data_IF_102622008332
#
_entry.id   IF_102622008332
#
_cell.length_a   1.000
_cell.length_b   1.000
_cell.length_c   1.000
_cell.angle_alpha   90.00
_cell.angle_beta   90.00
_cell.angle_gamma   90.00
#
_symmetry.space_group_name_H-M   'P 1'
#
loop_
_entity.id
_entity.type
_entity.pdbx_description
1 polymer ?
#
# COMPACT_ATOMS: atom_id res chain seq x y z
N UNK A 1 -5.43 -8.59 -4.49
CA UNK A 1 -4.03 -8.45 -4.81
C UNK A 1 -3.06 -9.45 -3.32
N UNK A 2 -3.36 -8.83 -2.03
CA UNK A 2 -2.86 -9.49 -0.95
C UNK A 2 -3.50 -10.95 -0.77
N UNK A 3 -4.06 -11.69 -0.91
CA UNK A 3 -4.46 -12.94 -1.20
C UNK A 3 -3.95 -13.94 -2.00
N UNK A 4 -3.98 -13.69 -3.60
CA UNK A 4 -2.72 -13.99 -4.52
C UNK A 4 -1.13 -13.99 -3.78
N UNK A 5 -1.06 -12.75 -3.22
CA UNK A 5 0.53 -13.29 -2.97
C UNK A 5 0.72 -14.05 -1.54
N UNK A 6 -0.21 -14.45 -0.99
CA UNK A 6 0.00 -15.61 0.27
C UNK A 6 -0.16 -16.65 -0.63
N UNK A 7 -1.08 -16.81 -1.72
CA UNK A 7 -1.29 -18.15 -2.15
C UNK A 7 0.16 -18.46 -3.70
N UNK A 8 0.32 -17.30 -3.44
CA UNK A 8 1.78 -17.49 -4.33
C UNK A 8 3.29 -17.96 -3.32
N UNK A 9 3.12 -17.71 -2.17
CA UNK A 9 3.78 -17.58 -1.10
C UNK A 9 3.64 -19.47 -0.70
N UNK A 10 2.21 -19.94 -0.62
CA UNK A 10 1.93 -20.83 0.11
C UNK A 10 2.88 -22.37 -1.60
N UNK A 11 2.51 -22.13 -2.73
CA UNK A 11 2.21 -22.31 -3.80
C UNK A 11 4.15 -22.56 -4.36
N UNK A 12 4.72 -21.66 -4.09
CA UNK A 12 6.30 -21.21 -3.97
C UNK A 12 7.42 -22.39 -3.67
N UNK A 13 6.95 -22.89 -1.77
CA UNK A 13 7.37 -23.28 -0.97
C UNK A 13 9.07 -21.77 -0.67
N UNK A 14 9.27 -21.06 -1.44
CA UNK A 14 10.03 -19.93 -1.11
C UNK A 14 9.58 -19.29 0.37
N UNK A 15 10.92 -18.94 0.79
CA UNK A 15 10.94 -18.30 2.85
C UNK A 15 10.10 -17.00 1.94
N UNK A 16 9.19 -16.54 3.42
CA UNK A 16 7.60 -15.59 3.25
C UNK A 16 8.73 -14.18 2.80
N UNK A 17 9.88 -14.07 3.61
CA UNK A 17 10.53 -12.44 2.82
C UNK A 17 10.95 -12.41 1.47
N UNK A 18 10.60 -13.80 0.49
CA UNK A 18 11.49 -13.74 -0.62
C UNK A 18 9.80 -13.68 -1.49
N UNK A 19 8.84 -13.28 -0.93
CA UNK A 19 7.62 -13.36 -1.61
C UNK A 19 6.52 -11.96 -0.85
N UNK A 20 6.57 -10.72 -2.44
CA UNK A 20 6.17 -9.55 -2.11
C UNK A 20 5.26 -9.47 -2.58
N UNK A 21 4.22 -8.61 -2.48
CA UNK A 21 3.48 -8.17 -3.97
C UNK A 21 3.57 -6.67 -3.72
N UNK A 22 3.31 -6.26 -4.82
CA UNK A 22 3.02 -4.52 -5.50
C UNK A 22 1.80 -4.22 -5.52
N UNK A 23 1.24 -3.41 -4.18
CA UNK A 23 0.04 -2.84 -4.17
C UNK A 23 0.21 -1.74 -3.43
N UNK A 24 0.80 -1.22 -2.26
CA UNK A 24 0.47 -0.12 -1.43
C UNK A 24 1.60 0.73 -2.14
N UNK A 25 2.96 0.67 -2.82
CA UNK A 25 3.93 1.47 -3.67
C UNK A 25 2.86 2.49 -4.67
N UNK A 26 1.83 1.54 -5.56
CA UNK A 26 1.49 1.82 -6.32
C UNK A 26 -0.02 2.73 -5.61
N UNK A 27 -0.73 2.40 -4.90
CA UNK A 27 -1.98 3.03 -4.73
C UNK A 27 -1.28 4.34 -3.70
N UNK A 28 0.09 4.48 -3.22
CA UNK A 28 0.62 5.46 -2.57
C UNK A 28 1.04 6.78 -3.90
N UNK A 29 2.08 6.71 -4.56
CA UNK A 29 1.46 7.02 -5.98
C UNK A 29 0.18 7.82 -6.60
N UNK A 30 -0.32 6.98 -6.56
CA UNK A 30 -1.95 7.81 -6.49
C UNK A 30 -2.80 8.89 -5.82
N UNK A 31 -2.51 8.38 -4.37
CA UNK A 31 -2.38 9.35 -3.76
C UNK A 31 -1.71 10.72 -3.61
N UNK A 32 -0.68 10.27 -4.05
CA UNK A 32 0.38 11.43 -4.04
C UNK A 32 0.13 12.22 -5.31
N UNK A 33 -0.39 11.74 -5.89
CA UNK A 33 -0.87 12.56 -7.50
C UNK A 33 -1.86 13.30 -7.43
N UNK A 34 -2.75 12.25 -7.08
CA UNK A 34 -3.98 13.06 -6.41
C UNK A 34 -4.18 14.28 -5.72
N UNK A 35 -3.44 13.96 -4.72
CA UNK A 35 -2.68 15.60 -3.69
C UNK A 35 -2.32 16.93 -4.67
N UNK A 36 -0.82 16.19 -5.55
CA UNK A 36 -0.57 17.16 -6.08
C UNK A 36 -1.29 17.82 -7.71
N UNK A 37 -2.76 16.92 -7.89
CA UNK A 37 -3.89 17.79 -8.63
C UNK A 37 -4.51 18.87 -7.91
N UNK A 38 -4.56 18.84 -6.16
CA UNK A 38 -5.19 20.22 -5.89
C UNK A 38 -4.10 21.43 -5.70
N UNK A 39 -2.81 21.39 -6.29
CA UNK A 39 -2.39 22.21 -6.53
C UNK A 39 -1.55 22.96 -4.97
N UNK A 40 -1.66 22.12 -3.97
CA UNK A 40 -1.46 22.59 -2.54
C UNK A 40 0.21 22.04 -2.89
N UNK A 41 0.79 21.03 -3.31
CA UNK A 41 2.31 20.75 -3.90
C UNK A 41 2.38 19.99 -4.73
N UNK A 42 3.79 19.61 -5.19
CA UNK A 42 3.88 18.67 -6.42
C UNK A 42 3.57 17.23 -5.60
N UNK A 43 3.48 16.06 -6.60
CA UNK A 43 3.44 15.11 -6.42
C UNK A 43 4.42 13.97 -5.49
N UNK A 44 5.55 14.58 -5.93
CA UNK A 44 7.09 14.22 -5.59
C UNK A 44 7.71 14.76 -4.32
N UNK A 45 6.89 15.73 -3.57
CA UNK A 45 6.69 16.60 -2.18
C UNK A 45 6.09 15.68 -1.28
N UNK A 46 4.84 14.30 -1.97
CA UNK A 46 3.96 14.33 -0.69
C UNK A 46 4.14 13.06 -0.74
N UNK A 47 4.99 13.28 1.18
CA UNK A 47 4.91 12.32 1.53
C UNK A 47 3.52 11.33 2.21
N UNK A 48 3.45 9.84 2.10
CA UNK A 48 2.08 9.10 2.30
C UNK A 48 2.21 7.76 2.25
N UNK A 49 1.42 6.87 2.86
CA UNK A 49 1.59 5.71 2.83
C UNK A 49 -0.07 4.95 2.70
N UNK A 50 0.08 3.96 2.00
CA UNK A 50 -0.82 3.43 1.54
C UNK A 50 -1.16 1.58 2.25
N UNK A 51 -1.53 1.44 3.09
CA UNK A 51 -1.61 0.69 4.00
C UNK A 51 -2.97 -0.65 4.04
N UNK A 52 -2.96 -1.72 4.65
CA UNK A 52 -3.82 -2.77 4.20
C UNK A 52 -4.45 -3.26 3.20
N UNK A 53 -5.51 -3.53 2.67
CA UNK A 53 -5.81 -4.40 1.80
C UNK A 53 -5.94 -3.24 0.43
N UNK A 54 -5.25 -4.17 -0.72
CA UNK A 54 -5.39 -3.45 -2.39
C UNK A 54 -6.55 -3.10 -2.68
N UNK A 55 -7.45 -2.10 -2.87
CA UNK A 55 -8.46 -1.11 -3.11
C UNK A 55 -9.20 -0.86 -2.07
N UNK A 56 -10.38 -1.10 -2.15
CA UNK A 56 -11.38 -0.55 -0.89
C UNK A 56 -11.71 -0.51 0.51
N UNK A 57 -10.93 -1.25 0.77
CA UNK A 57 -10.35 -1.46 2.12
C UNK A 57 -9.10 -0.78 2.10
N UNK A 58 -8.53 -0.37 1.59
CA UNK A 58 -7.05 0.87 1.75
C UNK A 58 -7.16 1.17 2.86
N UNK A 59 -6.15 1.33 3.78
CA UNK A 59 -5.83 2.26 4.40
C UNK A 59 -4.85 3.72 4.07
N UNK A 60 -5.07 4.70 4.21
CA UNK A 60 -4.24 6.40 4.15
C UNK A 60 -4.37 6.51 5.34
N UNK A 61 -3.22 6.32 6.16
CA UNK A 61 -2.91 7.19 7.27
C UNK A 61 -2.31 8.82 7.46
N UNK A 62 -4.02 9.50 7.10
CA UNK A 62 -3.32 10.65 7.81
C UNK A 62 -2.79 11.49 8.56
N UNK A 63 -2.58 11.00 9.56
CA UNK A 63 -1.37 11.50 10.71
C UNK A 63 0.27 11.23 10.17
N UNK A 64 0.32 10.01 8.87
CA UNK A 64 1.88 10.35 8.71
C UNK A 64 1.74 10.71 7.08
N UNK A 65 0.45 11.70 6.35
CA UNK A 65 0.87 12.06 4.96
C UNK A 65 1.25 13.50 5.47
N UNK A 66 2.61 14.46 4.78
CA UNK A 66 2.60 15.65 4.55
C UNK A 66 2.88 15.92 2.75
N UNK A 67 3.07 17.17 2.76
CA UNK A 67 3.70 18.12 1.75
C UNK A 67 4.56 19.02 2.00
N UNK A 68 5.82 18.74 1.75
CA UNK A 68 6.80 19.94 1.93
C UNK A 68 7.32 19.60 3.17
N UNK A 69 6.61 18.25 3.90
CA UNK A 69 7.56 18.64 5.31
C UNK A 69 6.35 19.25 6.70
N UNK A 70 4.81 19.40 5.77
CA UNK A 70 3.67 19.87 6.61
C UNK A 70 2.58 19.15 6.91
N UNK A 71 2.01 18.65 7.42
CA UNK A 71 0.80 17.47 7.40
C UNK A 71 -0.18 18.59 6.71
N UNK A 72 -0.45 17.38 6.36
CA UNK A 72 -1.92 17.77 4.23
C UNK A 72 -3.05 17.85 5.60
N UNK A 73 -2.98 17.64 6.84
CA UNK A 73 -4.43 17.97 7.46
C UNK A 73 -4.64 19.89 7.91
N UNK A 74 -3.68 20.32 7.43
CA UNK A 74 -2.90 21.63 7.82
C UNK A 74 -3.47 22.41 6.42
N UNK A 75 -3.13 21.76 5.42
CA UNK A 75 -2.78 22.17 3.86
C UNK A 75 -4.09 21.89 3.30
N UNK A 76 -5.08 20.78 3.41
CA UNK A 76 -6.03 20.42 2.85
C UNK A 76 -7.58 20.65 3.84
N UNK A 77 -8.55 20.75 3.74
CA UNK A 77 -9.88 20.57 4.62
C UNK A 77 -10.26 19.75 4.29
N UNK A 78 -10.56 19.04 6.09
CA UNK A 78 -10.60 17.13 5.83
C UNK A 78 -11.70 17.06 5.01
N UNK A 79 -12.92 17.66 4.37
CA UNK A 79 -13.96 16.95 3.53
C UNK A 79 -12.99 16.82 2.31
N UNK A 80 -11.95 17.30 1.84
CA UNK A 80 -11.50 16.72 0.45
C UNK A 80 -10.27 15.82 0.63
N UNK A 81 -9.81 16.19 1.98
CA UNK A 81 -8.69 14.77 1.70
C UNK A 81 -9.23 13.50 1.73
N UNK A 82 -11.12 13.61 2.43
CA UNK A 82 -11.74 12.32 2.00
C UNK A 82 -12.17 12.18 1.24
N UNK A 83 -12.49 12.67 -0.12
CA UNK A 83 -12.74 13.02 -1.20
C UNK A 83 -11.68 12.07 -2.60
N UNK A 84 -10.30 12.86 -1.60
CA UNK A 84 -8.91 12.40 -1.95
C UNK A 84 -8.48 10.94 -1.88
N UNK A 85 -8.62 10.32 -0.63
CA UNK A 85 -8.52 8.86 -0.13
C UNK A 85 -9.96 8.34 -0.96
N UNK A 86 -10.98 8.52 -0.94
CA UNK A 86 -11.92 7.62 -1.68
C UNK A 86 -11.38 7.85 -3.04
N UNK A 87 -10.91 8.56 -3.63
CA UNK A 87 -10.56 8.88 -5.04
C UNK A 87 -9.26 8.04 -5.62
N UNK A 88 -8.63 7.63 -4.55
CA UNK A 88 -7.06 6.68 -4.59
C UNK A 88 -8.01 5.43 -4.39
N UNK A 89 -9.05 4.93 -3.78
CA UNK A 89 -9.39 3.96 -3.41
C UNK A 89 -10.10 3.28 -4.85
N UNK A 90 -11.12 4.25 -5.21
CA UNK A 90 -11.30 3.72 -6.67
C UNK A 90 -10.67 4.11 -8.02
N UNK A 91 -9.22 4.36 -7.91
CA UNK A 91 -8.71 4.85 -9.24
C UNK A 91 -8.43 3.89 -9.80
N UNK A 92 -7.85 2.77 -9.82
CA UNK A 92 -7.70 1.58 -10.54
C UNK A 92 -8.93 1.55 -11.23
N UNK A 93 -10.36 1.70 -10.92
CA UNK A 93 -11.53 1.40 -11.79
C UNK A 93 -11.76 2.33 -12.60
N UNK A 94 -11.03 3.32 -11.84
CA UNK A 94 -11.35 4.92 -13.08
C UNK A 94 -10.35 4.86 -14.23
N UNK A 95 -9.58 4.14 -13.76
CA UNK A 95 -8.37 4.25 -15.15
C UNK A 95 -9.06 2.89 -16.07
N UNK A 96 -9.23 1.67 -15.53
CA UNK A 96 -9.85 0.56 -16.29
C UNK A 96 -10.85 1.33 -17.24
N UNK A 97 -11.97 2.37 -16.68
CA UNK A 97 -13.28 3.03 -17.12
C UNK A 97 -12.47 3.49 -18.46
N UNK A 98 -11.51 4.33 -18.37
CA UNK A 98 -11.02 5.33 -19.35
C UNK A 98 -10.70 5.22 -19.99
N UNK A 99 -9.79 3.42 -20.23
CA UNK A 99 -9.39 2.91 -21.24
C UNK A 99 -10.13 2.16 -21.90
N UNK A 100 -11.58 1.76 -21.37
CA UNK A 100 -12.58 0.89 -22.24
C UNK A 100 -12.37 -0.45 -22.79
N UNK A 101 -10.72 -1.12 -22.77
CA UNK A 101 -10.49 -2.20 -22.73
C UNK A 101 -8.94 -2.72 -22.31
N UNK A 102 -8.76 -3.56 -21.97
CA UNK A 102 -7.54 -3.55 -21.08
C UNK A 102 -7.26 -3.49 -19.72
N UNK A 103 -6.10 -3.86 -19.21
CA UNK A 103 -6.15 -2.92 -17.60
C UNK A 103 -4.75 -2.14 -17.45
N UNK A 104 -5.08 -1.16 -16.37
CA UNK A 104 -4.15 -0.59 -15.68
C UNK A 104 -2.65 -1.04 -15.84
N UNK A 105 -1.56 -0.89 -16.55
CA UNK A 105 -0.62 -1.64 -16.56
C UNK A 105 1.15 -1.25 -16.49
N UNK A 106 0.61 0.46 -16.91
CA UNK A 106 2.16 1.74 -16.80
C UNK A 106 2.54 1.56 -15.64
N UNK A 107 1.62 1.98 -14.49
CA UNK A 107 1.80 2.98 -12.95
C UNK A 107 1.95 1.41 -12.73
N UNK A 108 1.32 0.02 -12.61
CA UNK A 108 1.70 -0.83 -11.81
C UNK A 108 3.23 -1.48 -12.70
N UNK A 109 3.07 -1.17 -13.11
CA UNK A 109 4.67 -1.77 -14.20
C UNK A 109 5.70 -0.99 -13.49
N UNK A 110 5.94 0.48 -13.38
CA UNK A 110 6.64 1.25 -13.00
C UNK A 110 6.80 1.07 -11.54
N UNK A 111 6.18 1.23 -10.84
CA UNK A 111 5.78 0.23 -9.16
C UNK A 111 6.78 -0.77 -8.97
N UNK A 112 6.23 -2.00 -9.91
CA UNK A 112 6.79 -2.97 -9.80
C UNK A 112 8.56 -2.99 -10.13
N UNK A 113 9.24 -2.26 -11.21
CA UNK A 113 10.34 -1.80 -11.57
C UNK A 113 11.17 -1.20 -10.27
N UNK A 114 10.39 -0.53 -9.64
CA UNK A 114 11.03 0.65 -8.07
C UNK A 114 11.04 -0.61 -7.51
N UNK A 115 10.05 -1.10 -7.28
CA UNK A 115 10.56 -2.62 -5.77
C UNK A 115 11.90 -2.82 -6.08
N UNK A 116 12.10 -3.31 -7.49
CA UNK A 116 12.81 -4.06 -7.99
C UNK A 116 14.10 -3.83 -7.84
N UNK A 117 14.49 -2.76 -8.53
CA UNK A 117 15.62 -1.68 -8.28
C UNK A 117 15.95 -1.24 -6.99
N UNK A 118 15.08 -1.44 -6.07
CA UNK A 118 15.50 -0.80 -4.87
C UNK A 118 16.19 -2.07 -3.97
N UNK A 119 15.68 -3.52 -4.10
CA UNK A 119 16.19 -4.33 -3.97
C UNK A 119 17.43 -4.86 -4.88
N UNK A 120 17.39 -4.67 -6.24
CA UNK A 120 19.08 -5.29 -6.70
C UNK A 120 19.99 -4.17 -5.85
N UNK A 121 20.21 -2.67 -5.78
CA UNK A 121 20.56 -2.05 -4.90
C UNK A 121 20.55 -2.28 -3.63
N UNK A 122 20.47 -3.28 -3.11
CA UNK A 122 19.78 -3.52 -1.66
C UNK A 122 19.78 -1.94 -0.74
N UNK A 123 19.11 -1.25 -1.69
CA UNK A 123 18.97 -0.02 -0.50
C UNK A 123 18.61 0.35 0.80
N UNK A 124 17.81 -0.90 1.14
CA UNK A 124 17.53 -0.34 2.58
C UNK A 124 16.02 0.15 2.51
N UNK A 125 15.44 0.66 1.25
CA UNK A 125 14.49 1.57 1.40
C UNK A 125 13.21 0.98 2.27
N UNK A 126 12.50 1.54 2.70
CA UNK A 126 10.85 1.52 2.84
C UNK A 126 9.95 1.49 2.07
N UNK A 127 9.21 0.37 1.92
CA UNK A 127 8.11 0.59 0.87
C UNK A 127 6.96 0.37 1.38
N UNK A 128 5.80 0.62 1.05
CA UNK A 128 4.90 -0.04 0.94
C UNK A 128 4.33 -1.29 0.35
N UNK A 129 4.26 -2.38 0.74
CA UNK A 129 3.77 -3.80 0.29
C UNK A 129 3.33 -4.42 1.03
N UNK A 130 2.26 -5.52 -0.29
CA UNK A 130 1.85 -6.50 0.71
C UNK A 130 3.11 -8.15 0.91
N UNK A 131 3.20 -7.91 2.42
CA UNK A 131 3.92 -9.19 3.32
C UNK A 131 3.44 -9.67 4.50
N UNK A 132 4.14 -11.11 4.46
CA UNK A 132 3.53 -11.51 5.50
C UNK A 132 3.74 -10.99 7.00
N UNK A 133 2.84 -10.69 7.61
CA UNK A 133 2.46 -9.81 9.31
C UNK A 133 3.10 -10.61 10.48
N UNK A 134 4.41 -10.33 10.57
CA UNK A 134 5.30 -10.70 11.74
C UNK A 134 4.94 -10.92 13.28
N UNK A 135 3.56 -9.65 13.48
CA UNK A 135 2.94 -9.11 14.78
C UNK A 135 3.31 -7.77 14.98
N UNK A 136 4.21 -7.44 14.15
CA UNK A 136 3.56 -5.87 14.11
C UNK A 136 2.73 -5.65 13.34
N UNK A 137 1.94 -4.13 14.64
CA UNK A 137 0.64 -3.28 14.52
C UNK A 137 -0.46 -4.76 15.15
N UNK A 138 0.27 -5.81 16.02
CA UNK A 138 -0.62 -6.93 16.28
C UNK A 138 -1.40 -8.02 15.48
N UNK A 139 -0.81 -7.70 14.02
CA UNK A 139 -1.15 -8.52 13.05
C UNK A 139 -0.08 -9.79 12.56
N UNK A 140 -0.61 -10.46 12.09
CA UNK A 140 0.33 -12.12 11.94
C UNK A 140 -0.41 -12.40 11.25
N UNK A 141 0.19 -13.34 10.24
CA UNK A 141 0.00 -14.99 9.64
C UNK A 141 -0.85 -14.79 8.61
N UNK A 142 -1.00 -13.42 8.28
CA UNK A 142 -2.09 -13.16 6.67
C UNK A 142 -0.89 -12.01 6.24
N UNK A 143 -1.02 -11.86 4.41
CA UNK A 143 0.35 -11.07 3.69
C UNK A 143 -1.32 -9.50 3.53
N UNK A 144 -1.03 -8.48 3.97
CA UNK A 144 -1.12 -7.22 4.42
C UNK A 144 -0.43 -6.26 3.98
N UNK A 145 -1.01 -4.91 3.41
CA UNK A 145 0.06 -4.18 2.93
C UNK A 145 0.45 -3.47 4.12
N UNK A 146 1.80 -3.59 4.32
CA UNK A 146 2.66 -2.84 5.45
C UNK A 146 3.81 -2.17 5.40
N UNK A 147 4.49 -1.17 6.11
CA UNK A 147 5.59 -0.62 5.25
C UNK A 147 6.82 -1.50 5.67
N UNK A 148 7.46 -2.20 4.69
CA UNK A 148 8.44 -3.06 4.39
C UNK A 148 9.78 -2.02 3.90
N UNK A 149 10.84 -2.51 4.66
CA UNK A 149 12.06 -2.29 4.46
C UNK A 149 12.81 -3.37 3.40
N UNK A 150 13.09 -3.34 2.13
CA UNK A 150 13.56 -4.24 0.89
C UNK A 150 15.24 -4.39 0.80
N UNK A 151 15.23 -4.86 0.66
CA UNK A 151 16.98 -5.46 -0.01
C UNK A 151 17.00 -6.38 -0.57
N UNK A 152 18.33 -7.09 -1.33
CA UNK A 152 18.88 -7.92 -2.40
C UNK A 152 18.48 -9.20 -1.74
N UNK A 153 17.78 -9.57 -0.77
CA UNK A 153 17.26 -11.18 0.06
C UNK A 153 15.37 -10.69 0.30
N UNK A 154 15.05 -9.38 -0.47
CA UNK A 154 13.57 -9.06 -0.12
C UNK A 154 13.64 -8.71 0.91
N UNK A 155 12.36 -8.83 1.44
CA UNK A 155 12.18 -8.22 2.92
C UNK A 155 12.91 -8.36 4.28
N UNK A 156 13.08 -7.19 4.73
CA UNK A 156 14.45 -7.23 5.38
C UNK A 156 13.15 -7.02 7.20
N UNK A 157 12.47 -6.43 7.13
CA UNK A 157 11.48 -6.20 7.99
C UNK A 157 10.44 -5.35 8.36
N UNK A 158 9.13 -5.24 8.84
CA UNK A 158 8.49 -4.33 9.13
C UNK A 158 8.68 -2.89 9.73
N UNK A 159 8.86 -2.22 9.15
CA UNK A 159 8.31 -0.54 10.09
C UNK A 159 7.14 -0.10 10.90
N UNK A 160 7.00 -0.06 11.63
CA UNK A 160 5.98 0.66 12.48
C UNK A 160 6.20 1.67 12.66
N UNK A 161 5.13 2.55 11.69
CA UNK A 161 4.86 3.70 11.65
C UNK A 161 4.04 4.22 13.11
N UNK A 162 3.71 5.51 13.77
CA UNK A 162 3.38 5.80 14.64
C UNK A 162 1.68 5.81 13.95
N UNK A 163 0.81 5.01 14.42
CA UNK A 163 -0.80 5.23 13.91
C UNK A 163 -1.37 5.57 14.90
N UNK A 164 -2.11 6.54 14.53
CA UNK A 164 -3.76 6.79 15.46
C UNK A 164 -4.19 5.78 15.68
N UNK A 165 -5.30 5.58 16.79
CA UNK A 165 -5.81 4.45 16.77
C UNK A 165 -7.10 4.19 16.31
N UNK A 166 -7.59 4.74 15.69
CA UNK A 166 -8.67 4.77 14.46
C UNK A 166 -7.79 4.26 13.68
N UNK A 167 -6.88 4.71 12.98
CA UNK A 167 -5.85 4.17 11.56
C UNK A 167 -5.60 2.47 11.88
N UNK A 168 -5.06 2.25 13.57
CA UNK A 168 -4.87 1.08 13.58
C UNK A 168 -5.52 -0.05 13.54
N UNK A 169 -7.08 0.59 13.86
CA UNK A 169 -8.02 -0.29 14.33
C UNK A 169 -8.61 -0.44 12.58
N UNK A 170 -8.57 0.60 11.36
CA UNK A 170 -8.63 0.27 10.51
C UNK A 170 -7.58 -0.42 9.46
N UNK A 171 -6.49 -0.66 9.94
CA UNK A 171 -5.46 -1.37 9.32
C UNK A 171 -5.52 -2.90 10.24
N UNK A 172 -5.90 -2.96 11.29
CA UNK A 172 -6.62 -4.83 11.64
C UNK A 172 -7.44 -5.25 10.96
N UNK A 173 -8.85 -4.02 11.09
CA UNK A 173 -9.80 -4.66 10.10
C UNK A 173 -9.52 -4.79 8.58
N UNK A 174 -8.75 -4.24 7.99
CA UNK A 174 -8.35 -4.84 7.19
C UNK A 174 -7.92 -6.14 6.86
N UNK A 175 -6.87 -6.10 7.66
CA UNK A 175 -6.17 -7.76 7.73
C UNK A 175 -6.98 -8.82 7.89
N UNK A 176 -7.90 -8.21 8.66
CA UNK A 176 -9.17 -9.74 9.02
C UNK A 176 -9.96 -9.95 7.76
N UNK A 177 -10.60 -9.08 7.52
CA UNK A 177 -10.64 -8.79 5.97
C UNK A 177 -10.43 -9.91 4.83
N UNK A 178 -8.74 -9.55 5.09
CA UNK A 178 -8.26 -10.93 3.62
C UNK A 178 -8.39 -11.81 4.48
N UNK A 179 -7.82 -12.04 5.57
CA UNK A 179 -8.31 -13.63 6.30
C UNK A 179 -9.67 -14.38 6.00
N UNK A 180 -10.83 -13.27 5.98
CA UNK A 180 -11.96 -14.11 5.92
C UNK A 180 -11.85 -14.57 4.27
N UNK A 181 -11.83 -13.72 3.16
CA UNK A 181 -11.58 -13.66 2.16
C UNK A 181 -10.45 -14.98 1.61
N UNK A 182 -9.61 -15.29 2.00
CA UNK A 182 -8.48 -16.28 2.45
C UNK A 182 -9.38 -17.78 3.18
N UNK A 183 -10.09 -17.85 3.33
CA UNK A 183 -10.59 -18.62 4.15
C UNK A 183 -11.98 -19.44 3.18
N UNK A 184 -12.58 -18.56 2.38
CA UNK A 184 -13.12 -18.87 1.17
C UNK A 184 -12.72 -19.18 0.20
N UNK A 185 -11.67 -19.15 -0.10
CA UNK A 185 -11.20 -19.56 -1.59
C UNK A 185 -10.36 -21.15 -1.06
N UNK A 186 -10.59 -21.68 0.27
CA UNK A 186 -10.32 -22.85 0.52
C UNK A 186 -11.31 -23.61 0.45
N UNK A 187 -12.48 -23.42 0.85
CA UNK A 187 -13.38 -23.89 0.73
C UNK A 187 -13.83 -24.68 -0.37
#
# INVERSE_FOLDING_TARGET
LDEMTQHAWRASGFPPQRVLGMAGVLDTARFQALVGLTGVARADEVSAWALGSHGEEMVIPLSQATAGGRPLTELLPAAELAAIVDRARGSGAEVVGLLRSGSAFLAPGRCAADMVLAMAADSGEVMPAAVLADGSYGIRDVYVGLPARLGARGVRGIVELDLRPDELVALREAAERIRARLGALVS
#
